data_IF_218558923811
#
_entry.id   IF_218558923811
#
_cell.length_a   1.000
_cell.length_b   1.000
_cell.length_c   1.000
_cell.angle_alpha   90.00
_cell.angle_beta   90.00
_cell.angle_gamma   90.00
#
_symmetry.space_group_name_H-M   'P 1'
#
loop_
_entity.id
_entity.type
_entity.pdbx_description
1 polymer ?
#
# COMPACT_ATOMS: atom_id res chain seq x y z
N UNK A 1 22.70 12.20 4.80
CA UNK A 1 21.73 12.46 3.85
C UNK A 1 20.27 11.63 4.26
N UNK A 2 19.53 12.07 4.03
CA UNK A 2 17.52 11.23 4.41
C UNK A 2 17.46 10.75 3.08
N UNK A 3 17.29 9.43 2.96
CA UNK A 3 16.63 8.99 1.21
C UNK A 3 15.21 8.80 1.55
N UNK A 4 14.52 9.12 0.56
CA UNK A 4 13.05 9.06 0.47
C UNK A 4 13.01 7.39 0.76
N UNK A 5 11.65 6.94 1.31
CA UNK A 5 11.16 5.58 1.64
C UNK A 5 11.45 4.86 0.29
N UNK A 6 11.03 5.17 -1.31
CA UNK A 6 10.67 4.96 -2.13
C UNK A 6 10.82 6.11 -3.41
N UNK A 7 11.99 5.43 -4.35
CA UNK A 7 12.05 6.31 -5.71
C UNK A 7 11.81 5.45 -6.93
N UNK A 8 11.34 5.39 -8.04
CA UNK A 8 11.52 5.33 -9.15
C UNK A 8 11.72 6.14 -10.12
N UNK A 9 12.39 5.65 -10.64
CA UNK A 9 13.41 6.76 -11.70
C UNK A 9 13.55 5.96 -13.28
N UNK A 10 12.56 6.43 -14.29
CA UNK A 10 12.27 6.20 -15.35
C UNK A 10 12.05 4.55 -15.72
N UNK A 11 11.13 3.91 -14.78
CA UNK A 11 11.06 2.51 -14.47
C UNK A 11 9.94 1.97 -15.69
N UNK A 12 10.58 1.04 -16.64
CA UNK A 12 10.09 0.67 -17.32
C UNK A 12 9.80 -1.02 -17.33
N UNK A 13 8.53 -1.55 -17.39
CA UNK A 13 8.65 -3.33 -17.44
C UNK A 13 7.68 -3.86 -18.69
N UNK A 14 8.48 -4.46 -19.35
CA UNK A 14 7.51 -5.73 -20.09
C UNK A 14 7.55 -7.29 -20.07
N UNK A 15 6.27 -6.93 -20.33
CA UNK A 15 5.68 -8.73 -20.13
C UNK A 15 5.70 -9.36 -21.73
N UNK A 16 6.57 -9.74 -22.11
CA UNK A 16 6.26 -10.36 -23.46
C UNK A 16 5.92 -9.56 -24.68
N UNK A 17 5.31 -9.13 -25.14
CA UNK A 17 4.45 -7.70 -25.83
C UNK A 17 3.66 -6.36 -24.73
N UNK A 18 3.14 -6.96 -23.94
CA UNK A 18 2.30 -6.41 -22.74
C UNK A 18 3.60 -5.36 -22.10
N UNK A 19 3.75 -3.84 -22.71
CA UNK A 19 4.42 -2.77 -21.67
C UNK A 19 2.87 -2.56 -20.37
N UNK A 20 3.88 -2.90 -19.21
CA UNK A 20 2.84 -2.94 -17.78
C UNK A 20 2.64 -1.42 -17.35
N UNK A 21 4.83 -1.00 -17.39
CA UNK A 21 5.27 0.01 -16.90
C UNK A 21 5.95 0.50 -18.05
N UNK A 22 5.79 1.95 -18.53
CA UNK A 22 6.19 2.89 -19.48
C UNK A 22 6.70 3.96 -18.57
N UNK A 23 8.28 3.91 -18.62
CA UNK A 23 8.87 5.39 -17.82
C UNK A 23 8.17 5.90 -16.87
N UNK A 24 7.97 5.39 -15.84
CA UNK A 24 7.08 5.51 -14.61
C UNK A 24 8.34 6.50 -13.64
N UNK A 25 7.70 7.54 -13.30
CA UNK A 25 8.19 8.41 -12.15
C UNK A 25 7.77 8.18 -10.98
N UNK A 26 8.55 8.05 -9.98
CA UNK A 26 7.32 8.15 -8.53
C UNK A 26 8.45 8.24 -7.12
N UNK A 27 8.26 9.39 -6.64
CA UNK A 27 8.81 9.38 -5.42
C UNK A 27 7.88 9.33 -4.39
N UNK A 28 8.05 8.24 -3.09
CA UNK A 28 7.42 8.53 -1.76
C UNK A 28 7.97 9.41 -0.55
N UNK A 29 7.88 10.47 -0.14
CA UNK A 29 8.41 11.46 1.03
C UNK A 29 8.10 10.63 2.47
N UNK A 30 9.16 10.91 3.54
CA UNK A 30 8.59 10.34 4.84
C UNK A 30 7.25 10.75 5.55
N UNK A 31 6.67 9.99 5.90
CA UNK A 31 5.42 10.34 6.49
C UNK A 31 3.85 10.79 5.71
N UNK A 32 4.07 10.61 4.77
CA UNK A 32 3.69 10.72 3.13
C UNK A 32 2.65 9.16 3.03
N UNK A 33 1.34 9.56 2.87
CA UNK A 33 -0.19 8.60 2.08
C UNK A 33 -0.06 8.89 0.83
N UNK A 34 0.53 8.11 0.03
CA UNK A 34 0.51 8.29 -1.51
C UNK A 34 -0.09 7.34 -2.16
N UNK A 35 -1.89 7.57 -2.86
CA UNK A 35 -2.18 6.92 -3.05
C UNK A 35 -2.07 7.16 -4.76
N UNK A 36 -1.58 5.31 -5.33
CA UNK A 36 -1.59 5.06 -6.62
C UNK A 36 -2.81 4.52 -7.21
N UNK A 37 -3.66 5.71 -7.81
CA UNK A 37 -4.87 5.52 -8.15
C UNK A 37 -5.34 5.30 -10.12
N UNK A 38 -5.40 4.30 -10.25
CA UNK A 38 -6.16 3.86 -11.61
C UNK A 38 -6.70 3.03 -12.15
N UNK A 39 -7.13 2.22 -13.42
CA UNK A 39 -7.69 1.48 -14.14
C UNK A 39 -7.00 -0.02 -13.68
N UNK A 40 -8.10 -1.04 -13.52
CA UNK A 40 -7.46 -2.13 -13.65
C UNK A 40 -6.80 -2.62 -15.29
N UNK A 41 -5.33 -3.19 -14.61
CA UNK A 41 -4.71 -3.35 -16.12
C UNK A 41 -3.42 -1.61 -16.16
N UNK A 42 -4.03 -0.93 -15.42
CA UNK A 42 -2.88 0.44 -15.37
C UNK A 42 -1.41 0.47 -15.28
N UNK A 43 -0.80 -0.96 -14.32
CA UNK A 43 0.34 -1.08 -13.99
C UNK A 43 0.43 -0.95 -12.29
N UNK A 44 -0.63 -0.89 -11.69
CA UNK A 44 0.06 -0.86 -10.03
C UNK A 44 0.22 -1.62 -9.42
N UNK A 45 -0.19 -2.96 -9.57
CA UNK A 45 0.36 -4.38 -9.12
C UNK A 45 2.02 -4.36 -9.52
N UNK A 46 2.02 -4.01 -10.40
CA UNK A 46 3.37 -4.10 -11.29
C UNK A 46 4.16 -3.34 -10.66
N UNK A 47 3.97 -2.18 -9.91
CA UNK A 47 5.02 -1.31 -9.63
C UNK A 47 5.09 -1.15 -8.40
N UNK A 48 3.85 -1.99 -7.43
CA UNK A 48 3.77 -2.65 -6.60
C UNK A 48 5.18 -3.85 -6.09
N UNK A 49 5.04 -4.84 -6.92
CA UNK A 49 6.11 -5.89 -7.67
C UNK A 49 7.22 -5.53 -7.63
N UNK A 50 7.42 -4.78 -8.27
CA UNK A 50 9.06 -3.92 -8.11
C UNK A 50 9.19 -3.43 -7.02
N UNK A 51 8.74 -2.59 -6.71
CA UNK A 51 8.82 -2.04 -4.69
C UNK A 51 9.49 -2.90 -4.27
N UNK A 52 8.02 -4.06 -4.06
CA UNK A 52 8.82 -5.30 -3.35
C UNK A 52 9.87 -6.00 -3.26
N UNK A 53 10.58 -5.73 -4.80
CA UNK A 53 11.76 -6.64 -5.12
C UNK A 53 11.32 -8.07 -5.83
N UNK A 54 9.86 -8.18 -5.70
CA UNK A 54 9.53 -9.39 -6.58
C UNK A 54 9.23 -9.64 -7.78
N UNK A 55 9.84 -8.27 -8.30
CA UNK A 55 10.05 -8.57 -10.06
C UNK A 55 11.13 -7.12 -10.08
N UNK A 56 12.04 -7.41 -11.62
CA UNK A 56 12.76 -6.35 -11.94
C UNK A 56 12.39 -5.53 -13.03
N UNK A 57 12.26 -4.09 -12.86
CA UNK A 57 12.75 -3.88 -13.72
C UNK A 57 13.35 -4.36 -15.16
N UNK A 58 12.89 -3.31 -16.20
CA UNK A 58 12.85 -3.92 -17.21
C UNK A 58 14.13 -3.03 -18.04
N UNK A 59 13.86 -1.60 -17.44
CA UNK A 59 14.84 -0.73 -17.69
C UNK A 59 14.39 0.76 -16.62
N UNK A 60 15.44 1.29 -16.26
CA UNK A 60 15.27 2.50 -14.95
C UNK A 60 15.87 2.11 -13.87
N UNK A 61 15.02 2.54 -12.73
CA UNK A 61 15.72 2.47 -11.52
C UNK A 61 14.74 2.02 -11.13
N UNK A 62 14.92 1.62 -9.53
CA UNK A 62 14.13 1.50 -8.19
C UNK A 62 15.11 1.88 -6.82
N UNK A 63 14.94 2.46 -6.13
CA UNK A 63 15.83 2.77 -4.78
C UNK A 63 14.38 2.18 -3.54
N UNK A 64 14.78 1.68 -2.48
CA UNK A 64 13.81 1.60 -1.44
C UNK A 64 14.74 2.08 -0.37
N UNK A 65 14.92 3.15 0.30
CA UNK A 65 15.54 4.14 1.59
C UNK A 65 16.67 3.86 0.47
N UNK A 66 17.13 4.01 -0.48
CA UNK A 66 18.35 4.64 -1.38
C UNK A 66 18.84 2.68 -1.11
N UNK A 67 18.46 2.00 -1.24
CA UNK A 67 18.89 1.04 -1.61
C UNK A 67 18.09 -0.29 -3.22
N UNK A 68 18.53 -1.06 -3.04
CA UNK A 68 17.92 -2.53 -3.81
C UNK A 68 16.85 -2.71 -2.94
N UNK A 69 15.52 -2.86 -3.10
CA UNK A 69 14.77 -3.30 -2.70
C UNK A 69 14.74 -4.73 -2.26
N UNK A 70 15.34 -5.92 -3.27
CA UNK A 70 15.58 -7.07 -2.96
C UNK A 70 16.65 -7.01 -1.60
N UNK A 71 17.47 -6.34 -1.06
CA UNK A 71 18.37 -6.02 0.04
C UNK A 71 17.47 -6.72 1.22
N UNK A 72 18.11 -7.21 1.98
CA UNK A 72 17.15 -7.89 3.24
C UNK A 72 17.01 -6.84 4.23
N UNK A 73 18.27 -5.48 4.42
CA UNK A 73 18.14 -4.53 5.24
C UNK A 73 17.06 -3.74 4.99
N UNK A 74 16.75 -3.20 3.49
CA UNK A 74 15.49 -2.54 2.95
C UNK A 74 14.34 -3.08 3.42
N UNK A 75 14.32 -4.41 3.06
CA UNK A 75 12.84 -5.45 3.20
C UNK A 75 12.60 -5.21 4.69
N UNK A 76 13.52 -5.44 5.71
CA UNK A 76 13.36 -5.40 6.95
C UNK A 76 12.57 -4.27 7.73
N UNK A 77 12.40 -2.86 6.90
CA UNK A 77 11.87 -1.58 7.05
C UNK A 77 10.58 -1.20 6.17
N UNK A 78 10.21 -2.79 5.37
CA UNK A 78 9.03 -2.55 4.57
C UNK A 78 7.99 -3.64 5.43
N UNK A 79 6.81 -2.67 5.43
CA UNK A 79 5.29 -4.07 5.64
C UNK A 79 4.18 -3.97 4.21
N UNK A 80 3.70 -5.13 4.14
CA UNK A 80 3.21 -5.27 3.11
C UNK A 80 1.76 -5.76 3.04
N UNK A 81 0.40 -5.48 2.35
CA UNK A 81 -0.39 -6.33 2.27
C UNK A 81 -0.52 -6.42 0.59
N UNK A 82 -0.37 -7.84 0.29
CA UNK A 82 -1.27 -7.47 -1.37
C UNK A 82 -2.54 -8.21 -1.69
N UNK A 83 -2.77 -8.10 -2.86
CA UNK A 83 -4.05 -8.08 -2.96
C UNK A 83 -5.10 -9.41 -2.56
N UNK A 84 -4.26 -10.68 -3.24
CA UNK A 84 -4.54 -11.64 -3.10
C UNK A 84 -3.57 -12.60 -1.00
N UNK A 85 -3.46 -11.47 -0.59
CA UNK A 85 -3.09 -12.11 0.50
C UNK A 85 -3.91 -13.01 1.46
N UNK A 86 -2.92 -14.10 1.55
CA UNK A 86 -4.34 -15.04 2.60
C UNK A 86 -3.47 -15.82 3.59
N UNK A 87 -3.46 -16.29 5.24
CA UNK A 87 -3.01 -16.87 5.74
C UNK A 87 -4.00 -17.82 6.30
N UNK A 88 -3.18 -19.42 7.51
CA UNK A 88 -3.81 -20.05 7.52
C UNK A 88 -5.22 -19.69 8.27
N UNK A 89 -6.31 -20.27 7.94
CA UNK A 89 -7.80 -20.28 8.99
C UNK A 89 -8.01 -21.19 10.00
N UNK A 90 -6.77 -21.67 10.37
CA UNK A 90 -6.74 -22.41 11.99
C UNK A 90 -5.99 -21.68 12.96
N UNK A 91 -5.37 -20.95 12.35
CA UNK A 91 -4.52 -19.82 13.46
C UNK A 91 -4.75 -19.20 14.34
N UNK A 92 -5.01 -18.56 15.63
CA UNK A 92 -5.65 -17.34 16.40
C UNK A 92 -4.66 -16.04 15.65
N UNK A 93 -5.16 -15.19 16.06
CA UNK A 93 -4.49 -13.68 15.28
C UNK A 93 -3.55 -13.11 16.09
N UNK A 94 -3.32 -13.33 17.70
CA UNK A 94 -2.00 -13.48 18.49
C UNK A 94 -1.04 -14.58 17.85
N UNK A 95 -1.11 -15.55 17.57
CA UNK A 95 -0.41 -16.59 16.75
C UNK A 95 0.16 -16.38 15.64
N UNK A 96 -0.42 -15.70 14.57
CA UNK A 96 -0.30 -15.05 13.12
C UNK A 96 0.75 -13.96 13.71
N UNK A 97 0.46 -12.72 14.68
CA UNK A 97 0.76 -11.66 15.42
C UNK A 97 2.24 -12.07 15.34
N UNK A 98 2.44 -13.39 16.28
CA UNK A 98 3.27 -13.34 17.22
C UNK A 98 4.54 -14.50 16.11
N UNK A 99 3.75 -14.87 15.43
CA UNK A 99 4.84 -15.79 14.11
C UNK A 99 5.41 -14.30 12.48
N UNK A 100 4.59 -13.68 12.94
CA UNK A 100 5.48 -12.54 11.53
C UNK A 100 6.19 -12.00 12.16
N UNK A 101 6.08 -11.23 13.91
CA UNK A 101 6.93 -10.44 14.47
C UNK A 101 8.17 -11.18 14.83
N UNK A 102 8.61 -12.64 14.94
CA UNK A 102 9.62 -13.46 14.99
C UNK A 102 10.55 -13.50 13.88
N UNK A 103 9.94 -12.53 13.07
CA UNK A 103 11.08 -12.58 11.32
C UNK A 103 11.66 -10.94 11.58
N UNK A 104 11.42 -9.87 12.27
CA UNK A 104 11.69 -8.62 12.51
C UNK A 104 12.75 -8.57 13.74
N UNK A 105 13.80 -8.35 13.57
CA UNK A 105 14.71 -7.78 14.61
C UNK A 105 14.31 -6.64 15.75
N UNK A 106 13.26 -6.25 15.71
CA UNK A 106 12.67 -5.23 16.68
C UNK A 106 10.85 -4.80 16.33
N UNK A 107 10.18 -5.77 16.75
CA UNK A 107 8.89 -5.78 16.23
C UNK A 107 8.11 -5.03 16.79
N UNK A 108 6.91 -3.93 16.09
CA UNK A 108 6.31 -3.98 17.87
C UNK A 108 5.42 -4.66 18.70
N UNK A 109 5.34 -4.01 19.84
CA UNK A 109 4.95 -4.45 21.09
C UNK A 109 3.29 -4.91 20.50
N UNK A 110 2.67 -6.23 20.95
CA UNK A 110 1.79 -7.00 20.69
C UNK A 110 0.31 -6.10 21.00
N UNK A 111 0.43 -5.41 22.28
CA UNK A 111 -0.73 -4.60 22.64
C UNK A 111 -0.54 -3.24 21.59
N UNK A 112 0.42 -3.04 21.19
CA UNK A 112 0.15 -1.36 20.06
C UNK A 112 -0.22 -1.83 18.83
N UNK A 113 0.25 -3.40 18.08
CA UNK A 113 -0.14 -3.80 17.24
C UNK A 113 -1.84 -3.92 16.85
N UNK A 114 -2.26 -4.39 17.99
CA UNK A 114 -4.10 -4.79 18.09
C UNK A 114 -4.63 -3.75 18.44
N UNK A 115 -4.04 -2.33 19.00
CA UNK A 115 -4.23 -0.93 18.90
C UNK A 115 -4.34 -0.72 17.77
N UNK A 116 -3.60 -0.59 17.00
CA UNK A 116 -3.34 0.21 15.82
C UNK A 116 -3.90 -0.50 14.82
N UNK A 117 -4.64 -1.65 14.36
CA UNK A 117 -5.00 -2.72 13.93
C UNK A 117 -6.82 -2.48 14.61
N UNK A 118 -7.09 -2.47 15.56
CA UNK A 118 -8.22 -2.63 16.26
C UNK A 118 -8.75 -4.03 16.01
N UNK A 119 -7.95 -4.55 17.02
CA UNK A 119 -8.20 -6.00 16.81
C UNK A 119 -8.52 -6.54 18.36
N UNK A 120 -8.17 -5.40 19.50
CA UNK A 120 -8.43 -5.39 20.62
C UNK A 120 -9.67 -6.28 21.36
N UNK A 121 -9.73 -7.56 21.64
CA UNK A 121 -10.69 -8.14 22.38
C UNK A 121 -11.07 -9.60 21.39
N UNK A 122 -10.26 -9.67 20.17
CA UNK A 122 -10.30 -10.99 19.17
C UNK A 122 -9.16 -11.82 19.00
N UNK A 123 -8.19 -11.24 19.83
CA UNK A 123 -6.70 -11.84 19.50
C UNK A 123 -6.62 -13.23 19.94
N UNK A 124 -7.80 -13.93 20.45
CA UNK A 124 -7.49 -15.19 20.60
C UNK A 124 -8.56 -15.80 19.86
N UNK A 125 -9.41 -14.99 18.67
CA UNK A 125 -10.64 -16.04 17.46
C UNK A 125 -9.44 -16.10 16.76
N UNK A 126 -9.92 -17.64 16.24
CA UNK A 126 -9.34 -18.19 14.90
C UNK A 126 -9.63 -17.08 13.64
N UNK A 127 -8.10 -16.86 12.78
CA UNK A 127 -8.61 -16.27 11.40
C UNK A 127 -9.95 -16.64 10.76
N UNK A 128 -9.69 -18.04 10.51
CA UNK A 128 -11.24 -18.03 9.84
C UNK A 128 -12.20 -18.07 10.92
N UNK A 129 -12.98 -17.43 11.79
CA UNK A 129 -13.92 -17.14 12.92
C UNK A 129 -14.42 -15.89 12.38
N UNK A 130 -13.35 -15.29 11.76
CA UNK A 130 -13.26 -13.51 11.39
C UNK A 130 -14.13 -13.09 10.32
N UNK A 131 -14.84 -11.61 10.09
CA UNK A 131 -15.27 -10.97 9.11
C UNK A 131 -14.42 -10.68 8.42
N UNK A 132 -14.63 -10.42 7.06
CA UNK A 132 -13.61 -10.30 5.93
C UNK A 132 -13.38 -8.80 6.18
N UNK A 133 -14.18 -7.81 7.01
CA UNK A 133 -13.02 -6.45 7.55
C UNK A 133 -12.03 -7.03 8.68
N UNK A 134 -12.68 -8.17 9.62
CA UNK A 134 -12.03 -8.57 10.73
C UNK A 134 -10.37 -9.09 10.05
N UNK A 135 -10.54 -9.80 9.18
CA UNK A 135 -9.57 -10.23 8.20
C UNK A 135 -8.20 -9.30 7.53
N UNK A 136 -8.95 -8.67 7.01
CA UNK A 136 -9.00 -7.26 6.40
C UNK A 136 -7.11 -7.04 7.36
N UNK A 137 -7.84 -6.49 8.43
CA UNK A 137 -7.02 -5.56 9.71
C UNK A 137 -6.30 -6.66 10.54
N UNK A 138 -6.54 -8.01 10.52
CA UNK A 138 -5.49 -9.20 10.64
C UNK A 138 -3.89 -8.66 9.74
N UNK A 139 -4.70 -8.49 8.42
CA UNK A 139 -3.20 -8.98 7.33
C UNK A 139 -2.51 -7.19 7.53
N UNK A 140 -3.14 -6.62 7.90
CA UNK A 140 -2.49 -5.23 7.77
C UNK A 140 -1.70 -4.73 9.45
N UNK A 141 -2.44 -6.03 10.37
CA UNK A 141 -1.48 -6.27 11.80
C UNK A 141 -0.17 -6.64 11.50
N UNK A 142 -0.05 -8.03 10.22
CA UNK A 142 1.02 -8.55 10.34
C UNK A 142 1.64 -7.39 9.16
N UNK A 143 1.31 -6.93 8.52
CA UNK A 143 2.30 -5.89 8.16
C UNK A 143 2.82 -5.02 8.79
N UNK A 144 2.14 -4.48 9.90
CA UNK A 144 3.03 -3.56 10.37
C UNK A 144 3.72 -4.16 11.65
N UNK A 145 3.57 -5.33 11.92
CA UNK A 145 4.21 -5.80 12.94
C UNK A 145 5.99 -5.87 13.40
N UNK A 146 6.44 -5.50 12.20
CA UNK A 146 7.93 -5.02 12.21
C UNK A 146 8.01 -3.84 12.48
N UNK A 147 7.40 -2.83 12.58
CA UNK A 147 7.46 -1.55 12.34
C UNK A 147 8.38 -0.83 11.47
N UNK A 148 7.59 -0.83 9.95
CA UNK A 148 8.10 -0.31 8.97
C UNK A 148 7.75 0.63 8.84
N UNK A 149 8.75 1.68 8.34
CA UNK A 149 9.18 2.81 8.07
C UNK A 149 8.08 3.27 6.25
N UNK A 150 8.09 2.25 6.26
CA UNK A 150 7.03 2.43 4.61
C UNK A 150 5.72 1.07 4.38
N UNK A 151 4.90 1.47 4.42
CA UNK A 151 3.91 0.52 4.52
C UNK A 151 3.36 0.36 2.94
N UNK A 152 3.21 -0.52 1.94
CA UNK A 152 2.49 -1.05 0.81
C UNK A 152 1.31 -1.82 0.88
N UNK A 153 0.43 -1.17 0.75
CA UNK A 153 -1.20 -1.25 0.56
C UNK A 153 -1.38 -1.80 -0.98
N UNK A 154 -1.98 -3.58 -1.66
CA UNK A 154 -2.08 -3.02 -2.80
C UNK A 154 -3.58 -3.58 -2.66
N UNK A 155 -4.75 -2.60 -3.14
CA UNK A 155 -6.36 -2.70 -2.69
C UNK A 155 -6.95 -3.18 -1.99
N UNK A 156 -6.34 -2.82 -0.59
CA UNK A 156 -6.51 -3.45 0.35
C UNK A 156 -8.17 -3.36 0.82
N UNK A 157 -9.20 -2.61 0.57
CA UNK A 157 -10.44 -2.22 0.66
C UNK A 157 -11.43 -3.35 -0.23
N UNK A 158 -10.75 -3.59 -1.13
CA UNK A 158 -11.52 -4.57 -2.04
C UNK A 158 -12.23 -5.93 -1.44
N UNK A 159 -13.57 -5.59 -1.62
CA UNK A 159 -14.83 -6.70 -0.88
C UNK A 159 -14.77 -6.05 0.03
N UNK A 160 -14.54 -5.11 0.90
CA UNK A 160 -15.16 -4.41 1.97
C UNK A 160 -16.64 -3.94 1.58
N UNK A 161 -17.31 -3.85 2.53
CA UNK A 161 -18.83 -3.15 3.01
C UNK A 161 -18.05 -1.33 3.86
N UNK A 162 -19.23 -0.38 3.45
CA UNK A 162 -18.77 0.89 3.64
C UNK A 162 -18.31 0.73 5.15
N UNK A 163 -18.67 0.35 6.23
CA UNK A 163 -18.51 0.15 7.22
C UNK A 163 -16.85 -0.06 7.58
N UNK A 164 -16.68 -1.43 7.39
CA UNK A 164 -15.32 -2.03 7.21
C UNK A 164 -14.43 -1.27 6.60
N UNK A 165 -14.82 -0.74 5.51
CA UNK A 165 -13.56 0.12 4.55
C UNK A 165 -13.24 1.32 5.55
N UNK A 166 -14.27 2.00 6.29
CA UNK A 166 -14.12 3.15 7.27
C UNK A 166 -13.44 2.96 8.35
N UNK A 167 -13.82 1.66 8.56
CA UNK A 167 -12.48 1.63 9.63
C UNK A 167 -11.27 0.92 9.41
N UNK A 168 -11.03 0.63 8.03
CA UNK A 168 -9.40 -0.07 7.83
C UNK A 168 -8.92 1.29 7.52
N UNK A 169 -9.23 2.51 6.79
CA UNK A 169 -9.03 3.85 6.78
C UNK A 169 -8.77 4.44 8.01
N UNK A 170 -8.88 4.57 9.20
CA UNK A 170 -9.51 5.04 10.21
C UNK A 170 -7.76 4.51 10.46
N UNK A 171 -7.58 2.77 10.73
CA UNK A 171 -5.95 2.05 10.86
C UNK A 171 -4.93 2.48 10.36
N UNK A 172 -5.50 3.20 8.91
CA UNK A 172 -4.05 3.47 8.08
C UNK A 172 -3.93 5.16 8.00
N UNK A 173 -4.80 5.82 8.58
CA UNK A 173 -4.66 7.06 8.83
C UNK A 173 -3.79 7.10 10.12
N UNK A 174 -3.95 6.47 11.05
CA UNK A 174 -3.83 6.26 12.41
C UNK A 174 -1.99 5.82 12.15
N UNK A 175 -1.85 5.07 11.39
CA UNK A 175 -0.54 4.57 11.50
C UNK A 175 0.41 5.70 10.53
N UNK A 176 -0.33 6.38 9.83
CA UNK A 176 0.54 7.63 9.02
C UNK A 176 1.08 8.68 9.93
N UNK A 177 -0.13 9.09 11.06
CA UNK A 177 0.07 9.51 12.35
C UNK A 177 1.34 9.50 12.92
N UNK A 178 1.87 8.49 12.99
CA UNK A 178 2.90 7.84 13.79
C UNK A 178 4.11 8.11 13.06
N UNK A 179 4.04 9.12 11.45
CA UNK A 179 4.73 9.53 11.10
C UNK A 179 5.51 8.42 10.39
N UNK A 180 4.51 7.70 9.82
CA UNK A 180 5.45 6.13 8.86
C UNK A 180 4.62 6.50 7.41
N UNK A 181 5.23 6.41 6.54
CA UNK A 181 5.04 6.40 4.58
C UNK A 181 4.32 5.09 4.54
N UNK A 182 3.08 5.44 3.34
CA UNK A 182 2.29 4.77 3.20
C UNK A 182 2.28 4.85 1.75
N UNK A 183 2.22 3.93 0.82
CA UNK A 183 2.22 3.82 -0.48
C UNK A 183 0.77 2.80 -0.37
N UNK A 184 -0.38 3.24 -0.99
CA UNK A 184 -2.13 2.57 -1.02
C UNK A 184 -1.90 2.45 -3.03
N UNK A 185 -2.70 1.46 -3.01
CA UNK A 185 -3.18 1.22 -4.87
C UNK A 185 -4.64 1.12 -4.94
N UNK A 186 -4.95 2.36 -5.29
CA UNK A 186 -6.63 2.01 -5.83
C UNK A 186 -7.21 1.87 -6.32
N UNK A 187 -8.43 1.51 -7.01
CA UNK A 187 -9.00 2.07 -8.51
C UNK A 187 -10.54 2.73 -7.76
N UNK A 188 -10.38 2.92 -6.16
CA UNK A 188 -11.84 4.17 -5.29
C UNK A 188 -11.46 5.37 -5.09
N UNK A 189 -12.31 5.89 -5.92
CA UNK A 189 -11.64 7.59 -5.97
C UNK A 189 -12.06 8.01 -4.60
N UNK A 190 -13.08 7.11 -3.97
CA UNK A 190 -12.91 7.82 -2.29
C UNK A 190 -12.39 7.09 -1.86
N UNK A 191 -11.86 6.62 -1.48
CA UNK A 191 -10.57 6.23 -1.01
C UNK A 191 -9.25 7.04 -1.35
N UNK A 192 -8.77 7.56 -1.99
CA UNK A 192 -7.83 8.34 -2.66
C UNK A 192 -8.27 9.70 -1.85
N UNK A 193 -9.54 10.01 -2.28
CA UNK A 193 -9.81 11.76 -1.51
C UNK A 193 -9.93 11.71 -0.17
N UNK A 194 -10.61 10.11 0.48
CA UNK A 194 -10.22 10.28 2.11
C UNK A 194 -8.74 10.02 2.53
N UNK A 195 -7.86 9.22 1.91
CA UNK A 195 -6.76 8.73 2.87
C UNK A 195 -5.73 9.92 2.42
N UNK A 196 -5.36 10.33 0.87
CA UNK A 196 -3.75 10.14 0.14
C UNK A 196 -3.59 11.90 1.27
N UNK A 197 -2.47 12.00 1.33
CA UNK A 197 -1.65 13.33 1.22
C UNK A 197 -1.56 13.62 -0.84
N UNK A 198 -1.05 12.72 -1.42
CA UNK A 198 -1.21 13.00 -2.89
C UNK A 198 -1.45 11.74 -3.62
N UNK A 199 -1.92 11.94 -4.85
CA UNK A 199 -2.60 11.31 -5.57
C UNK A 199 -1.97 11.43 -6.98
N UNK A 200 -1.27 9.88 -7.28
CA UNK A 200 -0.37 9.37 -8.74
C UNK A 200 -1.35 9.27 -9.74
N UNK A 201 -2.03 9.69 -10.23
CA UNK A 201 -2.96 9.09 -11.39
C UNK A 201 -1.82 8.25 -12.52
N UNK A 202 -2.23 6.63 -12.59
CA UNK A 202 -1.86 5.91 -13.43
C UNK A 202 -2.64 5.79 -14.47
N UNK A 203 -2.09 5.62 -15.72
CA UNK A 203 -2.45 5.48 -16.97
C UNK A 203 -1.65 4.34 -18.05
N UNK A 204 -1.84 3.36 -18.66
CA UNK A 204 -1.45 2.74 -19.52
C UNK A 204 0.65 2.63 -19.27
N UNK A 205 0.36 2.44 -17.81
CA UNK A 205 1.84 2.42 -17.76
C UNK A 205 2.64 3.75 -16.76
N UNK A 206 2.02 5.03 -17.10
CA UNK A 206 2.43 6.05 -17.24
C UNK A 206 1.95 6.64 -15.93
N UNK A 207 2.48 7.68 -15.29
CA UNK A 207 2.12 8.76 -14.08
C UNK A 207 1.79 9.72 -15.40
N UNK A 208 0.45 9.88 -14.96
CA UNK A 208 -0.43 11.22 -16.02
C UNK A 208 -1.14 12.26 -15.30
N UNK A 209 -0.83 11.80 -13.89
CA UNK A 209 -1.12 13.36 -13.02
C UNK A 209 -0.38 12.93 -11.97
N UNK A 210 -0.32 14.36 -10.88
CA UNK A 210 0.35 13.95 -9.48
C UNK A 210 0.19 15.16 -9.17
N UNK A 211 -0.60 15.13 -7.73
CA UNK A 211 -1.07 15.90 -7.03
C UNK A 211 -1.74 15.95 -5.57
N UNK A 212 -2.11 16.80 -4.95
CA UNK A 212 -3.32 16.51 -3.84
C UNK A 212 -4.47 16.28 -4.13
N UNK A 213 -5.63 15.39 -3.84
CA UNK A 213 -7.10 15.11 -4.20
C UNK A 213 -7.45 16.50 -4.88
N UNK A 214 -7.16 17.68 -3.87
CA UNK A 214 -7.69 19.00 -4.47
C UNK A 214 -7.17 19.33 -5.65
N UNK A 215 -5.49 19.10 -5.73
CA UNK A 215 -5.00 19.54 -7.06
C UNK A 215 -5.56 18.59 -8.46
N UNK A 216 -6.02 17.47 -8.42
CA UNK A 216 -5.97 16.43 -9.38
C UNK A 216 -7.76 16.68 -9.61
N UNK A 217 -8.28 16.99 -8.31
CA UNK A 217 -10.09 17.27 -8.48
C UNK A 217 -10.09 18.88 -9.50
N UNK A 218 -9.09 19.78 -9.67
CA UNK A 218 -9.35 21.16 -10.47
C UNK A 218 -11.21 21.73 -10.50
N UNK A 219 -10.79 22.07 -11.21
CA UNK A 219 -12.20 22.62 -11.86
C UNK A 219 -13.81 21.79 -12.21
N UNK A 220 -13.33 20.38 -12.06
CA UNK A 220 -13.91 19.47 -12.08
C UNK A 220 -14.88 19.19 -10.68
N UNK A 221 -16.37 18.45 -10.98
CA UNK A 221 -17.32 18.46 -10.51
C UNK A 221 -17.00 17.15 -9.31
N UNK A 222 -16.10 16.01 -9.35
CA UNK A 222 -15.71 15.34 -8.52
C UNK A 222 -14.38 14.83 -8.98
N UNK A 223 -13.88 14.28 -8.14
CA UNK A 223 -12.28 13.70 -8.58
C UNK A 223 -12.54 12.45 -9.48
N UNK A 224 -14.36 11.57 -9.70
CA UNK A 224 -14.15 11.09 -10.30
C UNK A 224 -14.49 11.48 -11.92
N UNK A 225 -14.64 12.73 -11.76
CA UNK A 225 -15.17 13.31 -13.06
C UNK A 225 -13.95 13.75 -14.16
N UNK A 226 -12.68 14.42 -12.97
CA UNK A 226 -11.65 14.79 -13.27
C UNK A 226 -10.49 13.52 -14.09
N UNK A 227 -10.81 11.90 -12.88
CA UNK A 227 -9.97 10.72 -13.22
C UNK A 227 -10.20 10.47 -14.63
N UNK A 228 -11.74 10.43 -15.20
CA UNK A 228 -12.19 9.83 -16.29
C UNK A 228 -11.90 10.64 -17.82
N UNK A 229 -11.94 12.39 -16.96
CA UNK A 229 -10.97 13.08 -17.98
C UNK A 229 -9.82 12.81 -18.27
N UNK A 230 -8.52 12.49 -17.36
CA UNK A 230 -7.63 12.41 -17.46
C UNK A 230 -7.16 11.04 -18.22
N UNK A 231 -7.98 9.95 -17.93
CA UNK A 231 -7.43 9.20 -18.86
C UNK A 231 -8.38 8.43 -20.37
N UNK A 232 -9.02 9.69 -20.52
CA UNK A 232 -9.92 9.46 -21.89
C UNK A 232 -8.88 10.03 -22.67
N UNK A 233 -7.66 10.41 -22.46
CA UNK A 233 -6.99 11.51 -23.42
C UNK A 233 -5.62 10.25 -24.16
#
# INVERSE_FOLDING_TARGET
MQYAPAQFTSVSKTYGSIKALNDFDLTIQRGELVALLGSNGAGKTTAVRILLGLSRPTAGQIALFGSDPREAASRSRLGAVLQSARVPETLRVREHIHLFSSYYPAPLPMAQILEIAGLEGIERRKYGELSGGQQKRVLFALAICGNPDLLVLDEPTVGLDVTARRGLWKQIRAFVELGRSVLLTTHYLAEAEALADRVVVIDRGRAVATGTPAEIRGDAASLEDAFVELIAV
#
